data_IF_395527226255
#
_entry.id   IF_395527226255
#
_cell.length_a   1.000
_cell.length_b   1.000
_cell.length_c   1.000
_cell.angle_alpha   90.00
_cell.angle_beta   90.00
_cell.angle_gamma   90.00
#
_symmetry.space_group_name_H-M   'P 1'
#
loop_
_entity.id
_entity.type
_entity.pdbx_description
1 polymer ?
#
# COMPACT_ATOMS: atom_id res chain seq x y z
N UNK A 1 -4.48 12.95 -1.96
CA UNK A 1 -3.47 13.60 -2.92
C UNK A 1 -2.24 12.96 -3.17
N UNK A 2 -1.84 12.00 -2.19
CA UNK A 2 -0.53 11.48 -1.79
C UNK A 2 -0.51 10.09 -2.40
N UNK A 3 -0.33 10.10 -3.67
CA UNK A 3 0.26 9.12 -4.49
C UNK A 3 0.88 7.70 -3.82
N UNK A 4 2.13 7.83 -3.02
CA UNK A 4 2.84 7.56 -2.16
C UNK A 4 2.10 6.87 -1.09
N UNK A 5 1.05 7.35 -0.88
CA UNK A 5 0.37 6.74 1.05
C UNK A 5 -1.11 6.15 0.88
N UNK A 6 -1.74 6.36 -0.85
CA UNK A 6 -3.42 5.68 -1.69
C UNK A 6 -2.98 5.01 -2.62
N UNK A 7 -3.25 3.65 -2.55
CA UNK A 7 -2.82 3.08 -3.79
C UNK A 7 -4.07 3.43 -5.10
N UNK A 8 -5.00 4.50 -5.05
CA UNK A 8 -5.78 4.49 -5.54
C UNK A 8 -5.82 6.38 -4.81
N UNK A 9 -6.02 7.19 -5.02
CA UNK A 9 -6.33 8.41 -4.75
C UNK A 9 -7.45 8.63 -5.13
N UNK A 10 -8.12 9.65 -3.85
CA UNK A 10 -9.50 10.10 -4.13
C UNK A 10 -9.42 11.43 -4.56
N UNK A 11 -8.41 12.67 -4.26
CA UNK A 11 -8.39 13.51 -4.61
C UNK A 11 -7.31 13.65 -5.58
N UNK A 12 -7.32 14.29 -6.46
CA UNK A 12 -6.10 14.56 -7.48
C UNK A 12 -5.62 16.25 -6.80
N UNK A 13 -4.60 16.54 -6.64
CA UNK A 13 -3.76 17.49 -6.23
C UNK A 13 -2.75 18.18 -7.11
N UNK A 14 -2.82 19.23 -7.24
CA UNK A 14 -1.94 20.25 -7.89
C UNK A 14 -0.99 21.25 -6.85
N UNK A 15 -0.24 20.72 -6.79
CA UNK A 15 1.68 21.67 -6.25
C UNK A 15 2.03 20.73 -5.29
N UNK A 16 2.32 20.92 -4.01
CA UNK A 16 3.12 19.80 -3.29
C UNK A 16 2.38 19.85 -2.17
N UNK A 17 1.94 17.95 -2.02
CA UNK A 17 1.06 17.91 -1.19
C UNK A 17 2.16 17.07 0.12
N UNK A 18 3.55 17.14 -0.16
CA UNK A 18 4.24 16.06 0.43
C UNK A 18 4.88 15.05 -0.25
N UNK A 19 6.12 14.29 0.27
CA UNK A 19 6.98 13.64 -0.50
C UNK A 19 7.19 12.13 0.28
N UNK A 20 7.94 11.38 -0.35
CA UNK A 20 7.90 10.03 0.63
C UNK A 20 9.54 10.61 1.17
N UNK A 21 9.98 11.34 1.49
CA UNK A 21 11.49 11.89 2.12
C UNK A 21 10.64 13.05 3.64
N UNK A 22 9.32 12.47 3.72
CA UNK A 22 8.41 13.17 4.73
C UNK A 22 8.73 15.03 4.73
N UNK A 23 8.50 15.52 3.64
CA UNK A 23 8.37 17.06 3.60
C UNK A 23 6.98 16.88 3.69
N UNK A 24 6.83 18.34 4.49
CA UNK A 24 5.80 18.46 4.61
C UNK A 24 4.70 19.09 3.65
N UNK A 25 3.81 18.74 3.66
CA UNK A 25 3.07 20.00 2.50
C UNK A 25 2.96 20.68 2.29
N UNK A 26 3.05 22.03 1.27
CA UNK A 26 2.75 23.45 1.27
C UNK A 26 2.01 24.12 1.85
N UNK A 27 1.26 25.26 1.74
CA UNK A 27 0.75 26.60 2.33
C UNK A 27 -0.76 25.59 1.19
N UNK A 28 -1.98 26.08 1.96
CA UNK A 28 -2.97 25.48 1.39
C UNK A 28 -3.35 26.78 0.19
N UNK A 29 -2.68 27.75 0.27
CA UNK A 29 -2.76 28.71 -0.81
C UNK A 29 -2.09 28.69 -2.18
N UNK A 30 -1.33 27.38 -1.75
CA UNK A 30 -0.25 26.88 -3.01
C UNK A 30 -0.63 26.35 -3.96
N UNK A 31 -2.01 25.34 -3.16
CA UNK A 31 -2.01 24.06 -4.02
C UNK A 31 -3.75 24.04 -4.38
N UNK A 32 -3.91 23.44 -5.19
CA UNK A 32 -5.12 22.97 -5.79
C UNK A 32 -5.61 21.37 -5.51
N UNK A 33 -7.30 21.59 -5.03
CA UNK A 33 -7.51 20.22 -5.11
C UNK A 33 -8.97 19.74 -5.55
N UNK A 34 -8.58 18.79 -6.85
CA UNK A 34 -9.88 18.06 -7.38
C UNK A 34 -11.14 17.07 -6.98
N UNK A 35 -11.85 16.50 -6.86
CA UNK A 35 -12.10 14.99 -7.12
C UNK A 35 -11.42 14.53 -8.05
N UNK A 36 -10.68 13.25 -7.77
CA UNK A 36 -10.52 12.34 -9.01
C UNK A 36 -11.60 11.61 -9.65
N UNK A 37 -11.14 10.87 -10.82
CA UNK A 37 -12.30 10.57 -11.83
C UNK A 37 -12.91 9.53 -10.89
N UNK A 38 -11.89 8.25 -10.44
CA UNK A 38 -12.65 7.43 -9.60
C UNK A 38 -13.20 7.71 -8.23
N UNK A 39 -13.18 8.80 -7.97
CA UNK A 39 -14.09 9.07 -6.61
C UNK A 39 -15.90 9.16 -7.49
N UNK A 40 -15.66 9.37 -8.43
CA UNK A 40 -17.00 9.74 -9.09
C UNK A 40 -18.33 8.37 -9.01
N UNK A 41 -17.42 7.47 -9.24
CA UNK A 41 -17.69 6.07 -9.08
C UNK A 41 -18.38 5.89 -7.82
N UNK A 42 -17.72 6.71 -6.23
CA UNK A 42 -18.10 6.27 -5.20
C UNK A 42 -19.40 7.31 -5.15
N UNK A 43 -19.83 8.15 -5.64
CA UNK A 43 -20.78 8.82 -5.52
C UNK A 43 -22.03 8.75 -6.32
N UNK A 44 -21.70 7.89 -7.52
CA UNK A 44 -23.04 7.84 -8.61
C UNK A 44 -24.14 7.48 -8.15
N UNK A 45 -24.82 6.72 -7.74
CA UNK A 45 -26.31 6.46 -6.55
C UNK A 45 -26.54 7.10 -5.29
N UNK A 46 -25.59 8.28 -4.72
CA UNK A 46 -26.14 8.73 -3.79
C UNK A 46 -27.01 9.70 -3.78
N UNK A 47 -27.80 10.07 -5.00
CA UNK A 47 -29.11 10.33 -5.23
C UNK A 47 -30.31 9.27 -5.15
N UNK A 48 -30.20 8.07 -5.39
CA UNK A 48 -30.90 6.86 -5.32
C UNK A 48 -31.37 6.73 -4.24
N UNK A 49 -31.58 6.92 -3.02
CA UNK A 49 -32.01 6.67 -1.75
C UNK A 49 -31.29 5.52 -1.65
N UNK A 50 -29.74 5.16 -1.53
CA UNK A 50 -29.85 3.70 -1.64
C UNK A 50 -28.91 3.43 -0.01
N UNK A 51 -28.62 4.25 0.48
CA UNK A 51 -28.22 4.35 1.70
C UNK A 51 -28.77 5.61 2.57
N UNK A 52 -28.48 4.78 4.14
CA UNK A 52 -29.40 6.29 5.24
C UNK A 52 -28.79 7.32 5.33
N UNK A 53 -29.46 8.89 5.41
CA UNK A 53 -28.73 10.06 5.95
C UNK A 53 -29.48 10.31 6.93
N UNK A 54 -28.38 11.35 7.35
CA UNK A 54 -28.53 12.21 8.91
C UNK A 54 -28.40 13.15 8.68
N UNK A 55 -28.81 13.94 9.65
CA UNK A 55 -28.85 15.59 10.22
C UNK A 55 -27.26 15.80 10.18
N UNK A 56 -26.17 16.66 9.54
CA UNK A 56 -25.70 17.46 9.24
C UNK A 56 -25.33 18.25 10.99
N UNK A 57 -24.07 18.68 11.38
CA UNK A 57 -24.18 19.43 12.58
C UNK A 57 -25.03 20.55 12.79
N UNK A 58 -25.50 20.83 12.38
CA UNK A 58 -26.26 22.11 12.66
C UNK A 58 -27.93 22.31 12.43
N UNK A 59 -27.94 20.65 11.44
CA UNK A 59 -29.17 19.98 11.27
C UNK A 59 -29.92 20.77 10.31
N UNK A 60 -29.38 21.43 9.31
CA UNK A 60 -29.82 22.32 8.22
C UNK A 60 -29.69 21.65 6.71
N UNK A 61 -29.02 20.56 7.00
CA UNK A 61 -28.86 19.99 5.72
C UNK A 61 -28.64 18.43 6.31
N UNK A 62 -28.87 17.67 5.36
CA UNK A 62 -28.85 15.90 5.28
C UNK A 62 -27.41 15.27 4.76
N UNK A 63 -26.62 14.82 5.41
CA UNK A 63 -25.33 13.88 4.74
C UNK A 63 -25.64 12.56 4.72
N UNK A 64 -24.84 11.60 3.92
CA UNK A 64 -24.92 10.13 4.18
C UNK A 64 -24.32 9.79 5.15
N UNK A 65 -24.89 8.43 5.37
CA UNK A 65 -24.03 7.89 6.81
C UNK A 65 -22.68 7.34 5.95
N UNK A 66 -22.54 6.38 5.11
CA UNK A 66 -21.60 6.25 3.87
C UNK A 66 -21.65 6.44 2.69
N UNK A 67 -21.01 6.35 1.94
CA UNK A 67 -21.06 6.57 0.71
C UNK A 67 -21.62 4.98 -0.50
N UNK A 68 -22.31 5.05 -1.04
CA UNK A 68 -23.10 3.91 -1.58
C UNK A 68 -21.78 3.42 -2.97
N UNK A 69 -20.69 3.59 -2.41
CA UNK A 69 -19.60 3.14 -3.45
C UNK A 69 -19.75 1.91 -4.09
N UNK A 70 -20.01 1.90 -5.77
CA UNK A 70 -19.54 1.08 -6.86
C UNK A 70 -18.30 -0.01 -6.19
N UNK A 71 -17.48 0.57 -5.99
CA UNK A 71 -16.07 -0.10 -5.91
C UNK A 71 -16.13 -0.79 -4.40
N UNK A 72 -15.06 -2.00 -4.69
CA UNK A 72 -14.98 -2.43 -3.24
C UNK A 72 -14.05 -1.51 -2.04
N UNK A 73 -13.98 -0.61 -2.15
CA UNK A 73 -12.96 0.52 -1.62
C UNK A 73 -11.88 0.18 -0.72
N UNK A 74 -12.78 -0.69 0.30
CA UNK A 74 -12.17 -1.23 1.70
C UNK A 74 -10.67 -2.04 1.45
N UNK A 75 -11.45 -2.83 0.32
CA UNK A 75 -9.77 -4.13 -0.12
C UNK A 75 -9.04 -2.93 -1.10
N UNK A 76 -9.25 -1.92 -1.82
CA UNK A 76 -8.56 -1.15 -2.68
C UNK A 76 -7.51 -0.40 -2.01
N UNK A 77 -8.19 0.25 -0.99
CA UNK A 77 -7.45 1.34 -0.40
C UNK A 77 -6.93 0.79 0.77
N UNK A 78 -7.41 -0.33 1.20
CA UNK A 78 -6.57 -0.90 2.82
C UNK A 78 -7.72 0.30 3.84
N UNK A 79 -7.73 -0.32 5.13
CA UNK A 79 -7.35 0.62 6.39
C UNK A 79 -7.03 0.53 7.16
N UNK A 80 -6.60 1.46 7.58
CA UNK A 80 -5.89 1.48 9.68
C UNK A 80 -6.84 2.00 10.24
N UNK A 81 -7.14 1.35 11.52
CA UNK A 81 -7.26 2.17 12.72
C UNK A 81 -7.62 1.25 13.76
N UNK A 82 -7.38 2.31 14.75
CA UNK A 82 -6.95 1.77 16.21
C UNK A 82 -8.63 2.33 16.82
N UNK A 83 -9.23 1.20 17.23
CA UNK A 83 -10.62 1.66 18.39
C UNK A 83 -10.20 0.57 19.66
N UNK A 84 -10.93 1.62 20.98
CA UNK A 84 -10.59 0.71 22.12
C UNK A 84 -11.26 -0.59 22.23
N UNK A 85 -10.09 -1.96 22.21
CA UNK A 85 -10.21 -3.01 22.15
C UNK A 85 -10.22 -3.95 21.19
N UNK A 86 -9.74 -2.54 19.89
CA UNK A 86 -10.31 -3.63 18.41
C UNK A 86 -9.23 -2.50 17.62
N UNK A 87 -8.34 -2.99 16.49
CA UNK A 87 -7.57 -2.20 15.90
C UNK A 87 -7.95 -3.32 14.34
N UNK A 88 -7.90 -2.55 13.27
CA UNK A 88 -7.80 -2.73 11.95
C UNK A 88 -6.54 -2.57 10.92
N UNK A 89 -5.50 -3.25 10.49
CA UNK A 89 -4.94 -3.00 9.61
C UNK A 89 -4.90 -4.00 8.32
N UNK A 90 -5.45 -3.13 7.56
CA UNK A 90 -6.26 -3.98 5.85
C UNK A 90 -5.09 -3.09 4.80
N UNK A 91 -4.49 -4.58 3.97
CA UNK A 91 -3.09 -3.66 2.79
C UNK A 91 -4.25 -3.67 1.97
N UNK A 92 -4.18 -2.88 1.44
CA UNK A 92 -4.37 -2.19 -0.02
C UNK A 92 -4.18 -3.13 -1.16
N UNK A 93 -5.07 -3.55 -2.18
CA UNK A 93 -5.30 -4.15 -3.49
C UNK A 93 -5.42 -3.90 -4.96
N UNK A 94 -5.13 -4.40 -5.90
CA UNK A 94 -5.17 -3.95 -7.03
C UNK A 94 -6.80 -4.40 -7.59
N UNK A 95 -7.04 -3.23 -8.59
CA UNK A 95 -8.11 -3.14 -8.94
C UNK A 95 -9.14 -4.02 -9.57
N UNK A 96 -8.50 -4.55 -10.66
CA UNK A 96 -8.07 -5.91 -11.82
C UNK A 96 -8.48 -6.88 -11.21
N UNK A 97 -7.64 -7.37 -10.16
CA UNK A 97 -7.44 -8.33 -9.68
C UNK A 97 -8.67 -8.51 -8.46
N UNK A 98 -9.13 -7.65 -8.05
CA UNK A 98 -10.75 -7.84 -6.84
C UNK A 98 -11.61 -7.73 -7.59
N UNK A 99 -11.79 -7.17 -8.33
CA UNK A 99 -13.15 -7.58 -9.69
C UNK A 99 -13.10 -8.76 -10.59
N UNK A 100 -11.64 -9.19 -10.59
CA UNK A 100 -11.89 -10.56 -11.19
C UNK A 100 -12.34 -11.77 -9.95
N UNK A 101 -11.90 -11.69 -9.00
CA UNK A 101 -12.20 -12.10 -8.36
C UNK A 101 -13.52 -12.09 -7.46
N UNK A 102 -13.70 -11.18 -7.49
CA UNK A 102 -15.66 -10.66 -7.27
C UNK A 102 -16.42 -11.52 -8.46
N UNK A 103 -16.35 -11.11 -9.31
CA UNK A 103 -16.78 -11.59 -10.43
C UNK A 103 -17.07 -13.36 -10.54
N UNK A 104 -16.08 -13.85 -10.21
CA UNK A 104 -15.73 -15.35 -10.40
C UNK A 104 -16.55 -15.91 -8.78
N UNK A 105 -16.04 -15.32 -7.53
CA UNK A 105 -17.24 -15.79 -6.43
C UNK A 105 -18.71 -15.15 -7.13
N UNK A 106 -19.39 -14.45 -7.46
CA UNK A 106 -20.92 -14.19 -7.77
C UNK A 106 -21.09 -15.35 -9.25
N UNK A 107 -20.22 -15.57 -10.35
CA UNK A 107 -20.49 -16.77 -10.98
C UNK A 107 -20.72 -18.19 -10.50
N UNK A 108 -19.88 -18.45 -9.53
CA UNK A 108 -20.04 -19.68 -8.54
C UNK A 108 -21.27 -19.88 -7.68
N UNK A 109 -21.64 -18.45 -7.02
CA UNK A 109 -22.49 -18.36 -6.23
C UNK A 109 -23.89 -19.02 -6.64
N UNK A 110 -24.84 -19.49 -5.47
CA UNK A 110 -26.04 -19.64 -5.38
C UNK A 110 -27.04 -18.56 -4.43
N UNK A 111 -27.64 -18.02 -5.40
CA UNK A 111 -29.09 -17.01 -4.58
C UNK A 111 -29.94 -17.88 -4.36
N UNK A 112 -30.19 -17.62 -2.91
CA UNK A 112 -31.64 -18.06 -2.79
C UNK A 112 -32.00 -16.62 -1.99
N UNK A 113 -33.90 -16.75 -2.41
CA UNK A 113 -34.55 -15.32 -2.21
C UNK A 113 -35.72 -16.14 -0.80
N UNK A 114 -35.72 -17.33 -0.75
CA UNK A 114 -37.01 -17.52 0.19
C UNK A 114 -36.32 -18.29 1.23
N UNK A 115 -36.34 -18.25 2.81
CA UNK A 115 -37.33 -17.49 3.10
C UNK A 115 -36.89 -15.70 3.15
N UNK A 116 -35.38 -15.25 3.14
CA UNK A 116 -34.38 -14.58 2.94
C UNK A 116 -33.78 -14.70 1.87
N UNK A 117 -33.24 -13.14 1.56
CA UNK A 117 -32.21 -12.71 0.51
C UNK A 117 -30.80 -13.96 1.12
N UNK A 118 -30.25 -14.67 0.42
CA UNK A 118 -28.74 -15.21 0.81
C UNK A 118 -27.83 -15.54 -0.28
N UNK A 119 -26.79 -15.11 -0.42
CA UNK A 119 -25.93 -15.82 -1.29
C UNK A 119 -24.70 -16.53 -0.56
N UNK A 120 -25.11 -18.43 -1.37
CA UNK A 120 -23.53 -19.19 -1.04
C UNK A 120 -23.11 -19.44 -2.04
N UNK A 121 -21.93 -19.40 -1.75
CA UNK A 121 -20.57 -19.88 -2.83
C UNK A 121 -19.51 -21.06 -2.00
N UNK A 122 -19.08 -21.87 -2.75
CA UNK A 122 -17.87 -22.81 -2.54
C UNK A 122 -16.70 -22.49 -2.77
N UNK A 123 -16.63 -21.54 -3.06
CA UNK A 123 -15.35 -20.62 -3.40
C UNK A 123 -14.59 -20.42 -2.01
N UNK A 124 -13.21 -21.22 -2.36
CA UNK A 124 -12.01 -20.96 -1.47
C UNK A 124 -11.19 -20.39 -1.42
N UNK A 125 -10.54 -20.21 -0.30
CA UNK A 125 -9.46 -19.03 -0.25
C UNK A 125 -8.22 -18.96 -1.56
N UNK A 126 -7.91 -20.54 -1.55
CA UNK A 126 -7.10 -20.88 -2.83
C UNK A 126 -7.62 -20.42 -4.10
N UNK A 127 -9.13 -20.78 -4.51
CA UNK A 127 -9.33 -20.41 -6.04
C UNK A 127 -9.45 -18.73 -6.04
N UNK A 128 -9.87 -18.12 -4.82
CA UNK A 128 -9.40 -16.42 -4.89
C UNK A 128 -7.84 -16.07 -4.96
N UNK A 129 -7.24 -17.10 -4.32
CA UNK A 129 -5.44 -16.76 -4.65
C UNK A 129 -5.08 -16.43 -6.28
N UNK A 130 -6.05 -17.25 -6.85
CA UNK A 130 -5.35 -17.37 -8.40
C UNK A 130 -5.66 -15.87 -9.31
N UNK A 131 -6.63 -15.21 -8.48
CA UNK A 131 -6.66 -14.03 -8.89
C UNK A 131 -6.25 -12.86 -8.20
N UNK A 132 -6.18 -12.79 -6.89
CA UNK A 132 -5.56 -11.67 -6.23
C UNK A 132 -4.07 -12.52 -5.21
N UNK A 133 -3.34 -11.80 -6.12
CA UNK A 133 -2.09 -12.55 -5.95
C UNK A 133 -1.47 -11.67 -4.37
N UNK A 134 -1.62 -10.94 -3.93
CA UNK A 134 -1.30 -10.59 -2.56
C UNK A 134 -1.69 -9.14 -2.60
N UNK A 135 -1.48 -8.04 -1.58
CA UNK A 135 -1.42 -6.61 -1.51
C UNK A 135 -0.98 -6.18 -2.73
N UNK A 136 -1.33 -4.85 -3.24
CA UNK A 136 -0.71 -3.90 -4.09
C UNK A 136 -0.42 -2.52 -3.61
N UNK A 137 0.59 -2.28 -3.05
CA UNK A 137 1.41 -1.47 -1.88
C UNK A 137 1.44 -0.04 -3.12
N UNK A 138 1.40 1.75 -2.76
CA UNK A 138 1.32 2.01 -3.58
C UNK A 138 3.10 2.53 -4.12
N UNK A 139 3.74 1.82 -3.02
CA UNK A 139 5.30 1.95 -3.25
C UNK A 139 6.01 1.12 -3.83
N UNK A 140 5.15 -0.40 -4.33
CA UNK A 140 5.59 -1.03 -5.15
C UNK A 140 6.09 -2.11 -3.79
N UNK A 141 7.85 -2.28 -3.96
CA UNK A 141 8.51 -3.48 -3.38
C UNK A 141 8.06 -4.54 -3.49
N UNK A 142 9.17 -5.39 -2.40
CA UNK A 142 8.44 -7.38 -3.19
C UNK A 142 8.08 -7.70 -2.24
N UNK A 143 7.00 -8.50 -2.44
CA UNK A 143 6.69 -9.57 -1.58
C UNK A 143 7.40 -10.98 -1.68
N UNK A 144 7.92 -12.08 -1.10
CA UNK A 144 8.63 -12.90 -1.36
C UNK A 144 7.80 -14.74 -0.61
N UNK A 145 6.99 -14.32 0.17
CA UNK A 145 6.59 -14.93 1.01
C UNK A 145 4.90 -15.40 0.69
N UNK A 146 4.54 -16.13 -0.20
CA UNK A 146 3.48 -16.48 -0.58
C UNK A 146 2.64 -17.53 0.46
N UNK A 147 3.46 -18.06 1.15
CA UNK A 147 2.59 -18.53 2.25
C UNK A 147 2.30 -17.80 3.30
N UNK A 148 2.55 -16.89 3.38
CA UNK A 148 2.36 -16.20 4.93
C UNK A 148 1.36 -14.96 3.86
N UNK A 149 1.11 -14.87 2.64
CA UNK A 149 -0.15 -14.33 2.10
C UNK A 149 -1.05 -15.25 2.23
N UNK A 150 -1.15 -16.15 1.73
CA UNK A 150 -2.28 -17.18 2.26
C UNK A 150 -2.84 -17.37 3.36
N UNK A 151 -1.78 -17.56 4.59
CA UNK A 151 -2.16 -17.44 6.14
C UNK A 151 -2.44 -16.14 6.58
N UNK A 152 -2.33 -14.89 5.82
CA UNK A 152 -3.28 -13.75 6.26
C UNK A 152 -4.53 -13.98 5.89
N UNK A 153 -4.79 -14.45 4.56
CA UNK A 153 -6.14 -14.15 3.50
C UNK A 153 -6.89 -15.29 4.74
N UNK A 154 -6.54 -16.40 4.86
CA UNK A 154 -7.37 -17.25 5.49
C UNK A 154 -7.21 -16.89 7.08
N UNK A 155 -6.39 -16.55 8.04
CA UNK A 155 -6.60 -16.35 8.89
C UNK A 155 -7.20 -15.06 9.39
N UNK A 156 -7.44 -14.00 8.87
CA UNK A 156 -6.96 -12.39 8.72
C UNK A 156 -6.13 -11.39 9.79
N UNK A 157 -4.88 -12.28 10.28
CA UNK A 157 -4.05 -12.20 10.22
C UNK A 157 -2.60 -12.49 10.51
N UNK A 158 -1.20 -11.92 9.60
CA UNK A 158 0.04 -12.15 10.00
C UNK A 158 1.02 -11.32 9.55
N UNK A 159 1.74 -11.59 9.06
CA UNK A 159 2.93 -10.50 9.31
C UNK A 159 3.57 -10.51 7.91
N UNK A 160 3.08 -10.07 7.01
CA UNK A 160 3.76 -10.07 5.59
C UNK A 160 5.42 -8.84 5.20
N UNK A 161 5.97 -9.57 5.06
CA UNK A 161 7.17 -9.02 4.49
C UNK A 161 7.87 -8.49 3.30
N UNK A 162 7.87 -7.32 3.15
CA UNK A 162 8.50 -6.11 2.08
C UNK A 162 9.45 -6.09 2.18
N UNK A 163 9.89 -6.11 0.95
CA UNK A 163 11.47 -5.42 0.51
C UNK A 163 11.44 -4.63 -0.47
N UNK A 164 11.93 -3.15 -0.68
CA UNK A 164 12.17 -2.48 -1.11
C UNK A 164 13.32 -2.86 -2.56
N UNK A 165 12.81 -2.68 -3.57
CA UNK A 165 13.46 -2.98 -4.91
C UNK A 165 14.72 -2.70 -5.49
N UNK A 166 15.69 -3.63 -5.36
CA UNK A 166 17.19 -3.04 -5.32
C UNK A 166 17.52 -4.35 -6.54
N UNK A 167 18.63 -3.54 -7.48
CA UNK A 167 19.45 -4.13 -8.49
C UNK A 167 21.04 -4.11 -8.03
N UNK A 168 21.85 -4.55 -8.24
CA UNK A 168 23.09 -4.70 -8.58
C UNK A 168 24.04 -4.57 -9.65
N UNK A 169 24.42 -3.31 -10.08
CA UNK A 169 24.67 -2.46 -11.56
C UNK A 169 26.34 -2.81 -11.33
N UNK A 170 26.98 -3.19 -12.65
CA UNK A 170 28.28 -2.87 -12.74
C UNK A 170 28.97 -1.44 -13.28
N UNK A 171 29.25 -0.40 -12.29
CA UNK A 171 29.73 0.50 -12.55
C UNK A 171 30.84 1.03 -13.35
N UNK A 172 31.76 -0.08 -14.13
CA UNK A 172 32.91 -0.08 -14.32
C UNK A 172 34.37 0.00 -13.44
N UNK A 173 35.23 -0.02 -14.19
CA UNK A 173 36.47 -0.44 -13.22
C UNK A 173 36.76 -1.25 -11.79
N UNK A 174 35.59 -2.46 -12.23
CA UNK A 174 35.75 -3.05 -11.29
C UNK A 174 34.95 -2.85 -10.18
N UNK A 175 34.27 -1.84 -10.08
CA UNK A 175 33.28 -1.44 -9.03
C UNK A 175 31.75 -1.53 -9.10
N UNK A 176 30.99 -2.22 -8.19
CA UNK A 176 29.84 -2.40 -8.08
C UNK A 176 28.52 -1.23 -7.74
N UNK A 177 27.34 -0.99 -7.87
CA UNK A 177 26.33 -0.29 -7.18
C UNK A 177 24.90 -0.96 -6.49
N UNK A 178 24.30 -0.38 -5.35
CA UNK A 178 23.02 -1.25 -5.38
C UNK A 178 22.12 -0.07 -6.00
N UNK A 179 21.32 -0.36 -6.96
CA UNK A 179 20.29 0.87 -7.16
C UNK A 179 19.12 0.53 -6.46
N UNK A 180 18.24 1.41 -5.75
CA UNK A 180 17.18 1.01 -5.03
C UNK A 180 15.69 1.63 -5.80
N UNK A 181 15.15 1.18 -6.11
CA UNK A 181 13.98 1.96 -7.15
C UNK A 181 12.71 2.09 -6.68
N UNK A 182 12.35 1.26 -5.42
CA UNK A 182 11.08 0.87 -4.53
C UNK A 182 11.25 0.68 -3.25
N UNK A 183 10.39 1.31 -2.13
CA UNK A 183 10.69 1.18 -1.21
C UNK A 183 9.56 0.65 -0.96
N UNK A 184 9.74 -0.12 0.75
CA UNK A 184 8.44 -1.21 1.50
C UNK A 184 7.41 0.17 1.41
N UNK A 185 6.28 0.06 1.63
CA UNK A 185 5.17 1.13 1.97
C UNK A 185 5.51 1.85 3.14
N UNK A 186 5.03 2.90 3.45
CA UNK A 186 5.01 3.69 4.81
C UNK A 186 6.62 4.29 5.03
N UNK A 187 7.72 3.65 4.56
CA UNK A 187 9.05 3.61 4.67
C UNK A 187 9.19 5.34 4.04
N UNK A 188 9.77 5.99 4.87
CA UNK A 188 10.39 7.44 4.81
C UNK A 188 11.79 7.20 4.09
N UNK A 189 12.29 7.90 3.19
CA UNK A 189 13.21 7.75 1.97
C UNK A 189 14.43 8.52 2.81
N UNK A 190 14.02 10.07 3.07
CA UNK A 190 15.52 10.14 3.44
C UNK A 190 15.70 9.77 5.03
N UNK A 191 15.04 9.17 5.86
CA UNK A 191 15.46 8.60 7.03
C UNK A 191 15.91 7.00 6.48
N UNK A 192 16.02 6.65 5.66
CA UNK A 192 16.06 5.20 5.50
C UNK A 192 17.98 5.98 4.56
N UNK A 193 18.23 6.61 3.63
CA UNK A 193 19.40 7.17 3.36
C UNK A 193 20.03 7.69 4.48
N UNK A 194 19.39 8.30 5.46
CA UNK A 194 20.47 8.62 6.59
C UNK A 194 21.02 7.43 7.08
N UNK A 195 20.54 6.50 7.72
CA UNK A 195 20.67 5.53 8.68
C UNK A 195 20.99 4.49 7.65
N UNK A 196 21.28 4.35 5.91
CA UNK A 196 22.23 3.52 5.34
C UNK A 196 23.74 4.68 5.95
N UNK A 197 23.43 6.07 5.40
CA UNK A 197 24.78 6.49 6.19
C UNK A 197 25.55 6.68 7.20
N UNK A 198 24.85 6.43 8.18
CA UNK A 198 25.13 5.96 9.58
C UNK A 198 25.92 4.72 10.11
N UNK A 199 25.00 4.08 9.21
CA UNK A 199 25.80 2.12 9.41
C UNK A 199 26.90 2.05 8.47
N UNK A 200 27.09 2.85 7.82
CA UNK A 200 28.77 3.13 7.09
C UNK A 200 29.36 3.76 7.32
N UNK A 201 29.42 4.80 8.07
CA UNK A 201 30.43 5.60 9.13
C UNK A 201 30.09 4.62 10.30
N UNK A 202 29.39 4.44 10.93
CA UNK A 202 29.82 3.32 11.95
C UNK A 202 30.54 1.71 11.97
N UNK A 203 30.77 1.71 10.35
CA UNK A 203 31.39 0.07 9.99
C UNK A 203 30.57 -1.09 10.70
N UNK A 204 29.02 -0.96 10.57
CA UNK A 204 28.43 -1.70 10.68
C UNK A 204 27.77 -2.14 9.66
N UNK A 205 27.65 -1.76 8.58
CA UNK A 205 27.83 -2.40 6.83
C UNK A 205 29.30 -1.59 6.16
N UNK A 206 30.47 -2.78 6.49
CA UNK A 206 31.61 -2.14 5.60
C UNK A 206 31.20 -2.34 4.05
N UNK A 207 31.75 -1.77 2.91
CA UNK A 207 31.92 -1.96 1.56
C UNK A 207 31.37 -1.25 1.40
N UNK A 208 30.46 0.10 1.87
CA UNK A 208 29.98 1.22 1.18
C UNK A 208 30.99 2.16 0.78
N UNK A 209 31.16 2.87 -0.44
CA UNK A 209 32.33 3.88 -0.49
C UNK A 209 31.52 5.44 -0.98
N UNK A 210 29.91 5.03 -1.34
CA UNK A 210 29.10 6.68 -1.49
C UNK A 210 27.74 5.99 -1.38
N UNK A 211 27.21 6.83 -1.06
CA UNK A 211 25.53 7.17 -1.24
C UNK A 211 25.05 8.64 -1.88
N UNK A 212 23.96 8.18 -2.79
CA UNK A 212 23.52 9.20 -3.09
C UNK A 212 21.97 9.20 -3.51
N UNK A 213 21.06 10.16 -3.58
CA UNK A 213 19.90 10.30 -3.76
C UNK A 213 19.59 10.76 -5.38
N UNK A 214 19.83 9.99 -6.16
CA UNK A 214 19.24 10.72 -8.01
C UNK A 214 18.01 10.23 -8.12
N UNK A 215 16.87 10.44 -6.88
CA UNK A 215 15.28 10.57 -7.62
C UNK A 215 15.14 11.65 -8.07
N UNK A 216 14.33 12.10 -9.50
CA UNK A 216 13.71 12.75 -10.03
C UNK A 216 12.21 12.35 -10.33
N UNK A 217 11.99 13.31 -11.32
CA UNK A 217 10.87 13.22 -11.95
C UNK A 217 10.10 11.96 -12.77
N UNK A 218 11.20 11.30 -13.15
CA UNK A 218 10.88 10.03 -13.61
C UNK A 218 10.97 8.59 -12.40
N UNK A 219 11.42 9.00 -11.27
CA UNK A 219 11.09 7.85 -10.38
C UNK A 219 11.99 8.29 -9.27
N UNK A 220 11.98 7.03 -8.52
CA UNK A 220 12.94 6.87 -7.33
C UNK A 220 13.84 6.30 -7.44
N UNK A 221 15.34 6.92 -7.38
CA UNK A 221 16.60 6.31 -7.73
C UNK A 221 17.71 6.43 -6.73
N UNK A 222 17.82 5.40 -5.42
CA UNK A 222 18.96 6.08 -4.29
C UNK A 222 20.28 4.75 -5.11
N UNK A 223 21.30 5.06 -4.95
CA UNK A 223 22.26 4.73 -5.48
C UNK A 223 23.31 4.90 -4.56
N UNK A 224 23.98 3.53 -4.06
CA UNK A 224 24.80 2.92 -3.46
C UNK A 224 26.06 2.36 -3.94
N UNK A 225 26.95 3.22 -4.03
CA UNK A 225 28.18 2.38 -4.63
C UNK A 225 29.07 1.90 -3.53
N UNK A 226 29.72 0.97 -4.45
CA UNK A 226 30.43 -0.07 -3.51
C UNK A 226 32.14 0.25 -3.33
N UNK A 227 32.74 -0.70 -2.56
CA UNK A 227 34.14 -0.59 -2.69
C UNK A 227 34.50 -1.61 -3.95
N UNK A 228 35.78 -1.78 -4.42
CA UNK A 228 35.98 -2.48 -5.15
C UNK A 228 36.32 -4.48 -4.49
N UNK A 229 36.71 -4.16 -3.41
CA UNK A 229 36.53 -5.63 -2.39
C UNK A 229 35.43 -5.74 -1.96
N UNK A 230 34.23 -5.46 -2.28
CA UNK A 230 32.88 -5.74 -1.93
C UNK A 230 32.77 -6.62 -2.10
N UNK A 231 31.66 -7.69 -1.54
CA UNK A 231 30.41 -8.42 -1.89
C UNK A 231 29.56 -7.95 -1.85
N UNK A 232 28.93 -7.63 -3.16
CA UNK A 232 27.07 -6.98 -3.26
C UNK A 232 26.38 -7.27 -2.48
N UNK A 233 25.76 -8.62 -2.66
CA UNK A 233 25.27 -9.41 -2.17
C UNK A 233 25.13 -9.57 -0.39
N UNK A 234 25.79 -9.88 -0.37
CA UNK A 234 26.52 -9.81 1.04
C UNK A 234 26.26 -8.40 1.80
N UNK A 235 26.54 -6.92 0.99
CA UNK A 235 26.08 -5.64 1.69
C UNK A 235 24.50 -5.59 1.55
N UNK A 236 23.62 -6.12 0.29
CA UNK A 236 22.57 -5.81 -0.35
C UNK A 236 21.82 -6.78 1.38
N UNK A 237 22.16 -7.74 1.62
CA UNK A 237 21.46 -8.93 2.39
C UNK A 237 22.16 -8.54 3.86
N UNK A 238 22.75 -7.36 4.08
CA UNK A 238 23.19 -6.15 5.35
C UNK A 238 22.10 -5.16 5.92
N UNK A 239 22.11 -4.31 4.02
CA UNK A 239 20.73 -3.81 4.12
C UNK A 239 19.52 -3.80 4.47
N UNK A 240 19.00 -4.89 3.97
CA UNK A 240 17.46 -5.28 4.03
C UNK A 240 17.55 -5.88 6.01
N UNK A 241 18.53 -6.21 6.25
CA UNK A 241 18.58 -6.60 7.91
C UNK A 241 18.65 -5.59 9.00
N UNK A 242 19.02 -4.30 8.60
CA UNK A 242 19.42 -3.22 9.46
C UNK A 242 19.21 -1.80 9.21
N UNK A 243 18.31 -2.10 8.23
CA UNK A 243 17.63 -0.91 7.54
C UNK A 243 15.73 -1.38 7.00
N UNK A 244 15.08 -0.09 7.28
CA UNK A 244 13.73 -0.51 6.61
C UNK A 244 13.79 -0.55 5.33
N UNK A 245 14.73 -0.78 4.94
CA UNK A 245 14.88 -1.38 3.34
C UNK A 245 14.01 -2.94 3.53
N UNK A 246 13.52 -3.35 4.41
CA UNK A 246 13.01 -4.26 4.84
C UNK A 246 12.33 -4.27 5.48
N UNK A 247 10.34 -4.50 6.07
CA UNK A 247 9.71 -3.90 6.70
C UNK A 247 8.73 -4.97 6.82
N UNK A 248 7.89 -5.25 7.82
CA UNK A 248 7.07 -6.09 8.44
C UNK A 248 5.69 -5.31 8.30
N UNK A 249 4.36 -5.30 7.03
CA UNK A 249 2.96 -5.03 7.56
C UNK A 249 2.32 -6.00 8.17
N UNK A 250 1.82 -5.56 9.31
CA UNK A 250 1.06 -6.38 10.11
C UNK A 250 0.18 -6.53 10.08
N UNK A 251 -0.48 -7.26 8.90
CA UNK A 251 -2.51 -7.77 8.98
C UNK A 251 -3.18 -7.84 10.13
N UNK A 252 -4.09 -7.41 10.11
CA UNK A 252 -5.24 -7.30 10.72
C UNK A 252 -6.12 -7.26 10.09
N UNK A 253 -7.19 -8.18 9.87
CA UNK A 253 -7.98 -7.63 8.79
C UNK A 253 -9.61 -7.80 9.75
N UNK A 254 -9.94 -6.68 10.57
CA UNK A 254 -11.38 -6.91 10.67
C UNK A 254 -12.01 -5.46 10.43
N UNK A 255 -13.64 -5.85 9.90
CA UNK A 255 -14.16 -4.88 9.76
C UNK A 255 -15.76 -5.00 9.87
N UNK A 256 -16.06 -4.22 10.29
CA UNK A 256 -17.92 -4.15 10.72
C UNK A 256 -18.63 -4.75 9.36
N UNK A 257 -19.77 -5.54 9.41
CA UNK A 257 -21.27 -6.13 8.25
C UNK A 257 -22.50 -5.52 9.48
N UNK A 258 -22.37 -4.99 8.90
CA UNK A 258 -24.29 -4.15 9.22
C UNK A 258 -23.94 -3.64 11.05
N UNK A 259 -22.86 -2.93 11.21
CA UNK A 259 -22.32 -2.67 12.69
C UNK A 259 -22.40 -3.57 13.24
N UNK A 260 -22.01 -4.82 13.44
CA UNK A 260 -21.65 -6.03 14.52
C UNK A 260 -20.34 -6.59 13.68
#
# INVERSE_FOLDING_TARGET
AQNFSMRYPLIDGQGNFGSMDGDPPAHMRYTEARMAQITSEMLLDLDKKTVDYLDNFDGTLKEPVFLPSLLPNLLLMGAEGIAVGMATKIPPHNLSEVIDAISFLIKKAKVSVIPNFSLTSSVTVDDLLEFIKGPDFPTAGVIYDMAEIKNVYTTGRGKILIRGKATIEDIGQGKSAIIITELPYQVNKALLVARIAELAKTKKIEGISDLRDESDRQGMRVVIELKRDSVPKKVLNNLFKHTSLQTTFPANIVALVDGT
#
